data_IF_009255157367
#
_entry.id   IF_009255157367
#
_cell.length_a   1.000
_cell.length_b   1.000
_cell.length_c   1.000
_cell.angle_alpha   90.00
_cell.angle_beta   90.00
_cell.angle_gamma   90.00
#
_symmetry.space_group_name_H-M   'P 1'
#
loop_
_entity.id
_entity.type
_entity.pdbx_description
1 polymer ?
#
# COMPACT_ATOMS: atom_id res chain seq x y z
N UNK A 1 -16.72 -28.65 -4.40
CA UNK A 1 -15.36 -28.81 -5.27
C UNK A 1 -15.82 -28.99 -6.76
N UNK A 2 -15.34 -27.79 -7.57
CA UNK A 2 -15.67 -27.80 -9.15
C UNK A 2 -14.41 -27.32 -9.33
N UNK A 3 -13.52 -28.53 -9.63
CA UNK A 3 -11.84 -28.08 -10.27
C UNK A 3 -11.92 -27.82 -11.96
N UNK A 4 -11.93 -26.78 -12.64
CA UNK A 4 -12.06 -26.42 -13.94
C UNK A 4 -10.36 -26.31 -14.25
N UNK A 5 -9.91 -27.24 -14.94
CA UNK A 5 -8.81 -27.46 -15.34
C UNK A 5 -8.81 -27.44 -16.45
N UNK A 6 -8.57 -26.36 -17.46
CA UNK A 6 -8.35 -26.52 -19.07
C UNK A 6 -7.24 -26.83 -19.36
N UNK A 7 -7.00 -27.99 -19.91
CA UNK A 7 -5.94 -28.12 -20.53
C UNK A 7 -5.60 -28.22 -22.29
N UNK A 8 -4.98 -27.61 -22.73
CA UNK A 8 -4.94 -27.59 -24.15
C UNK A 8 -3.61 -28.16 -24.64
N UNK A 9 -3.64 -29.50 -25.21
CA UNK A 9 -2.37 -30.16 -25.65
C UNK A 9 -2.06 -29.98 -26.90
N UNK A 10 -1.10 -29.78 -27.37
CA UNK A 10 0.44 -30.53 -28.04
C UNK A 10 -0.24 -30.00 -30.28
N UNK A 11 0.61 -29.40 -30.58
CA UNK A 11 0.92 -30.09 -31.72
C UNK A 11 2.26 -29.64 -32.13
N UNK A 12 3.24 -30.67 -32.91
CA UNK A 12 4.21 -30.64 -33.19
C UNK A 12 5.08 -30.13 -34.49
N UNK A 13 5.71 -28.95 -34.40
CA UNK A 13 7.19 -28.96 -35.14
C UNK A 13 6.74 -29.69 -36.77
N UNK A 14 7.95 -28.57 -37.94
CA UNK A 14 8.99 -29.60 -38.11
C UNK A 14 10.22 -28.33 -38.30
N UNK A 15 11.55 -29.45 -37.82
CA UNK A 15 12.81 -28.64 -38.04
C UNK A 15 13.21 -28.29 -39.54
N UNK A 16 14.22 -27.19 -39.60
CA UNK A 16 15.33 -27.10 -40.19
C UNK A 16 16.04 -25.36 -40.22
N UNK A 17 16.94 -25.88 -40.00
CA UNK A 17 18.26 -24.93 -40.66
C UNK A 17 18.65 -23.53 -39.37
N UNK A 18 20.27 -23.80 -38.36
CA UNK A 18 20.45 -22.57 -38.05
C UNK A 18 21.64 -21.86 -39.14
N UNK A 19 22.58 -21.10 -39.15
CA UNK A 19 22.39 -20.02 -38.19
C UNK A 19 22.97 -18.73 -38.87
N UNK A 20 23.28 -17.46 -38.72
CA UNK A 20 23.36 -16.44 -39.43
C UNK A 20 24.05 -15.71 -37.62
N UNK A 21 24.86 -15.04 -37.86
CA UNK A 21 25.23 -14.09 -37.01
C UNK A 21 25.19 -12.65 -37.70
N UNK A 22 25.06 -12.15 -36.41
CA UNK A 22 25.53 -10.76 -36.31
C UNK A 22 25.44 -9.93 -35.16
N UNK A 23 26.43 -9.69 -35.09
CA UNK A 23 26.84 -7.86 -33.93
C UNK A 23 26.03 -7.44 -32.39
N UNK A 24 26.83 -7.95 -31.34
CA UNK A 24 26.94 -7.28 -30.45
C UNK A 24 26.66 -6.03 -30.56
N UNK A 25 25.55 -5.20 -30.13
CA UNK A 25 25.11 -4.29 -29.86
C UNK A 25 25.79 -3.78 -28.42
N UNK A 26 26.72 -3.20 -27.94
CA UNK A 26 26.99 -2.59 -26.31
C UNK A 26 26.85 -1.41 -26.32
N UNK A 27 25.31 -1.54 -25.63
CA UNK A 27 24.52 -0.49 -24.72
C UNK A 27 25.48 -0.09 -23.62
N UNK A 28 25.75 1.35 -23.59
CA UNK A 28 26.68 1.72 -22.88
C UNK A 28 25.84 2.14 -21.59
N UNK A 29 25.75 1.96 -20.98
CA UNK A 29 25.39 2.38 -19.67
C UNK A 29 25.07 4.06 -19.30
N UNK A 30 24.17 4.39 -19.84
CA UNK A 30 23.51 5.99 -19.36
C UNK A 30 23.76 5.96 -17.84
N UNK A 31 24.80 7.11 -17.70
CA UNK A 31 25.04 7.44 -16.39
C UNK A 31 23.71 7.85 -15.50
N UNK A 32 24.07 7.35 -14.00
CA UNK A 32 23.15 7.83 -12.85
C UNK A 32 23.50 9.40 -13.42
N UNK A 33 21.89 9.70 -13.32
CA UNK A 33 21.38 11.08 -13.03
C UNK A 33 20.93 10.88 -11.72
N UNK A 34 21.27 11.80 -10.56
CA UNK A 34 20.23 11.59 -9.57
C UNK A 34 18.92 12.48 -9.79
N UNK A 35 17.45 11.80 -10.11
CA UNK A 35 16.70 12.36 -10.03
C UNK A 35 16.84 13.63 -8.80
N UNK A 36 16.95 14.89 -9.32
CA UNK A 36 16.55 15.85 -8.51
C UNK A 36 15.01 16.00 -8.83
N UNK A 37 14.33 15.39 -7.76
CA UNK A 37 12.93 15.40 -7.62
C UNK A 37 12.70 16.64 -7.92
N UNK A 38 11.92 17.22 -9.08
CA UNK A 38 11.31 18.88 -9.07
C UNK A 38 9.72 18.25 -8.34
N UNK A 39 9.76 19.74 -7.31
CA UNK A 39 9.20 20.03 -6.04
C UNK A 39 7.66 19.83 -6.91
N UNK A 40 7.07 18.53 -7.16
CA UNK A 40 5.63 17.96 -7.85
C UNK A 40 5.30 18.30 -6.48
N UNK A 41 3.44 19.24 -6.81
CA UNK A 41 3.03 19.26 -5.79
C UNK A 41 1.72 18.01 -5.54
N UNK A 42 2.09 17.39 -4.39
CA UNK A 42 1.27 16.56 -4.24
C UNK A 42 -0.30 16.95 -3.42
N UNK A 43 -1.39 16.11 -3.52
CA UNK A 43 -2.58 16.73 -3.07
C UNK A 43 -3.34 15.78 -2.53
N UNK A 44 -4.00 14.97 -1.09
CA UNK A 44 -4.66 14.37 -0.69
C UNK A 44 -6.38 14.99 -0.20
N UNK A 45 -7.14 14.49 -1.31
CA UNK A 45 -8.29 15.58 -0.88
C UNK A 45 -8.09 16.51 -0.27
N UNK A 46 -8.87 17.38 -0.03
CA UNK A 46 -8.48 18.96 0.60
C UNK A 46 -7.00 19.53 0.64
N UNK A 47 -6.19 18.70 1.43
CA UNK A 47 -5.04 18.88 1.95
C UNK A 47 -3.91 18.50 1.02
N UNK A 48 -2.80 19.13 1.45
CA UNK A 48 -1.70 19.81 0.79
C UNK A 48 -0.77 18.61 0.82
N UNK A 49 0.38 17.92 0.65
CA UNK A 49 1.05 16.87 1.18
C UNK A 49 2.63 17.30 0.98
N UNK A 50 3.24 17.66 1.85
CA UNK A 50 4.44 17.96 1.63
C UNK A 50 5.15 16.84 1.03
N UNK A 51 5.89 17.16 0.10
CA UNK A 51 7.17 16.34 -0.94
C UNK A 51 8.03 15.24 -0.12
N UNK A 52 8.14 15.56 1.37
CA UNK A 52 9.09 15.06 1.96
C UNK A 52 8.16 13.60 2.51
N UNK A 53 6.80 13.89 2.85
CA UNK A 53 6.30 12.64 3.38
C UNK A 53 5.89 11.17 1.94
N UNK A 54 6.11 12.05 0.58
CA UNK A 54 5.79 11.33 -0.23
C UNK A 54 7.51 10.54 -0.63
N UNK A 55 7.09 9.20 -0.59
CA UNK A 55 8.37 7.84 -0.56
C UNK A 55 8.77 7.67 -2.13
N UNK A 56 7.54 7.66 -3.11
CA UNK A 56 7.72 7.07 -4.50
C UNK A 56 6.75 7.61 -5.04
N UNK A 57 6.52 8.13 -6.81
CA UNK A 57 5.78 8.24 -7.11
C UNK A 57 6.26 7.93 -8.54
N UNK A 58 5.03 8.02 -9.56
CA UNK A 58 4.77 7.77 -10.82
C UNK A 58 4.83 8.74 -11.61
N UNK A 59 3.96 8.77 -12.74
CA UNK A 59 3.29 9.65 -13.99
C UNK A 59 2.27 9.47 -13.32
N UNK A 60 0.91 8.61 -12.48
CA UNK A 60 -0.05 8.88 -12.45
C UNK A 60 -0.54 8.68 -10.38
N UNK A 61 0.61 7.86 -10.04
CA UNK A 61 -0.04 7.80 -8.76
C UNK A 61 1.82 8.01 -7.78
N UNK A 62 1.65 8.22 -6.28
CA UNK A 62 2.10 8.00 -5.34
C UNK A 62 2.33 7.70 -4.29
N UNK A 63 2.99 7.19 -3.63
CA UNK A 63 2.91 7.10 -2.25
C UNK A 63 3.89 7.57 -1.39
N UNK A 64 2.70 7.76 0.19
CA UNK A 64 3.35 8.52 1.19
C UNK A 64 3.04 7.66 2.03
N UNK A 65 3.68 8.56 3.38
CA UNK A 65 3.43 7.95 4.46
C UNK A 65 1.97 8.74 5.30
N UNK A 66 1.80 7.82 6.50
CA UNK A 66 0.30 8.02 6.96
C UNK A 66 0.74 8.81 8.36
N UNK A 67 -0.65 9.77 8.48
CA UNK A 67 -0.10 10.93 9.60
C UNK A 67 -0.80 10.17 10.20
N UNK A 68 -2.03 9.14 10.76
CA UNK A 68 -2.12 9.17 11.66
C UNK A 68 -2.20 7.37 11.36
N UNK A 69 -1.23 6.53 11.77
CA UNK A 69 -0.64 5.40 10.79
C UNK A 69 -2.05 4.33 12.44
N UNK A 70 -2.29 2.66 12.14
CA UNK A 70 -3.34 2.11 12.40
C UNK A 70 -2.22 1.84 13.83
N UNK A 71 -2.87 2.07 15.20
CA UNK A 71 -2.21 1.44 16.07
C UNK A 71 -2.32 -0.30 16.18
N UNK A 72 -1.16 -0.47 16.54
CA UNK A 72 -0.51 -2.23 16.75
C UNK A 72 -1.96 -2.58 17.78
N UNK A 73 -2.20 -3.77 17.75
CA UNK A 73 -3.09 -4.77 18.74
C UNK A 73 -2.54 -4.68 20.09
N UNK A 74 -2.98 -4.25 21.15
CA UNK A 74 -2.00 -4.56 22.39
C UNK A 74 -2.71 -6.12 22.13
N UNK A 75 -1.35 -6.59 23.11
CA UNK A 75 -1.10 -8.40 23.04
C UNK A 75 -1.85 -8.39 23.96
N UNK A 76 -2.39 -9.47 24.48
CA UNK A 76 -3.93 -10.31 25.13
C UNK A 76 -3.36 -10.35 26.88
N UNK A 77 -2.26 -9.32 27.43
CA UNK A 77 -2.30 -8.82 28.40
C UNK A 77 -1.98 -7.48 28.83
N UNK A 78 -2.92 -6.35 27.68
CA UNK A 78 -3.05 -5.05 27.37
C UNK A 78 -1.80 -4.28 27.46
N UNK A 79 -0.34 -5.05 27.53
CA UNK A 79 0.74 -4.49 27.17
C UNK A 79 1.10 -3.84 25.77
N UNK A 80 2.12 -2.77 25.37
CA UNK A 80 2.30 -2.54 24.24
C UNK A 80 3.81 -2.86 23.97
N UNK A 81 3.91 -4.24 23.42
CA UNK A 81 5.21 -4.68 23.45
C UNK A 81 6.22 -3.47 22.87
N UNK A 82 7.36 -3.47 22.84
CA UNK A 82 7.84 -2.48 22.46
C UNK A 82 8.85 -2.93 20.86
N UNK A 83 8.47 -4.14 20.38
CA UNK A 83 8.37 -4.07 18.53
C UNK A 83 7.10 -4.05 18.35
N UNK A 84 5.74 -3.84 19.23
CA UNK A 84 4.79 -3.99 19.14
C UNK A 84 4.87 -2.37 18.60
N UNK A 85 5.10 -1.46 19.16
CA UNK A 85 5.70 0.00 18.44
C UNK A 85 5.90 0.18 17.55
N UNK A 86 6.74 -0.05 16.73
CA UNK A 86 7.45 0.23 15.65
C UNK A 86 6.10 -0.57 14.24
N UNK A 87 5.31 -1.09 14.91
CA UNK A 87 3.90 -1.49 14.02
C UNK A 87 3.22 -0.78 13.80
N UNK A 88 3.46 0.43 14.83
CA UNK A 88 2.68 2.00 13.94
C UNK A 88 3.66 2.85 12.94
N UNK A 89 4.49 2.15 12.46
CA UNK A 89 5.15 2.65 11.11
C UNK A 89 5.43 1.65 10.12
N UNK A 90 3.76 1.17 9.80
CA UNK A 90 3.72 -0.25 8.84
C UNK A 90 2.69 0.61 7.48
N UNK A 91 1.98 1.65 8.41
CA UNK A 91 0.84 2.21 7.04
C UNK A 91 1.00 3.05 6.55
N UNK A 92 1.11 2.47 5.09
CA UNK A 92 1.42 3.90 3.98
C UNK A 92 0.13 3.83 3.13
N UNK A 93 0.22 5.07 2.59
CA UNK A 93 -1.16 5.51 1.72
C UNK A 93 -0.85 5.47 0.04
N UNK A 94 -1.04 4.87 -0.99
CA UNK A 94 -1.26 4.67 -2.18
C UNK A 94 -2.17 5.73 -3.13
N UNK A 95 -2.21 6.63 -3.62
CA UNK A 95 -2.98 7.67 -3.86
C UNK A 95 -2.73 7.58 -5.67
N UNK A 96 -3.82 7.64 -6.41
CA UNK A 96 -3.73 8.56 -7.67
C UNK A 96 -3.40 9.81 -8.15
N UNK A 97 -3.09 10.64 -8.40
CA UNK A 97 -1.86 12.09 -8.49
C UNK A 97 -3.48 12.84 -8.89
N UNK A 98 -4.45 12.49 -10.00
CA UNK A 98 -5.37 12.90 -10.09
C UNK A 98 -6.36 12.79 -8.52
N UNK A 99 -6.96 13.77 -8.25
CA UNK A 99 -8.02 13.60 -7.46
C UNK A 99 -9.59 13.44 -7.71
N UNK A 100 -9.91 11.71 -7.36
CA UNK A 100 -11.23 11.68 -7.81
C UNK A 100 -11.42 10.90 -6.20
N UNK A 101 -12.81 10.81 -6.41
CA UNK A 101 -13.45 10.21 -4.79
C UNK A 101 -13.56 8.82 -4.60
N UNK A 102 -14.10 8.58 -5.82
CA UNK A 102 -14.47 6.86 -6.02
C UNK A 102 -13.56 6.28 -7.17
N UNK A 103 -13.50 4.84 -6.36
CA UNK A 103 -12.33 4.10 -7.16
C UNK A 103 -13.41 3.60 -8.81
N UNK A 104 -14.36 4.18 -8.62
CA UNK A 104 -15.13 3.75 -10.30
C UNK A 104 -15.17 4.97 -11.14
N UNK A 105 -14.38 6.47 -10.71
CA UNK A 105 -13.84 7.41 -11.47
C UNK A 105 -12.66 7.57 -12.06
N UNK A 106 -11.98 6.38 -11.63
CA UNK A 106 -10.61 6.06 -12.16
C UNK A 106 -10.77 5.64 -13.43
N UNK A 107 -9.79 6.64 -14.14
CA UNK A 107 -9.27 5.76 -15.85
C UNK A 107 -9.14 4.37 -15.54
N UNK A 108 -8.69 3.26 -17.16
CA UNK A 108 -8.41 1.98 -16.87
C UNK A 108 -6.73 2.24 -16.62
N UNK A 109 -6.29 3.15 -17.17
CA UNK A 109 -4.47 3.38 -16.95
C UNK A 109 -4.04 4.18 -15.47
N UNK A 110 -4.88 5.00 -14.54
CA UNK A 110 -4.72 4.99 -13.53
C UNK A 110 -5.61 4.32 -12.26
N UNK A 111 -6.27 3.08 -13.20
CA UNK A 111 -6.38 1.99 -12.11
C UNK A 111 -5.26 0.98 -12.17
N UNK A 112 -4.74 0.75 -13.59
CA UNK A 112 -3.48 -0.16 -13.56
C UNK A 112 -1.98 0.19 -12.80
N UNK A 113 -1.94 1.66 -13.08
CA UNK A 113 -0.65 2.48 -12.23
C UNK A 113 -0.71 2.28 -10.90
N UNK A 114 -2.23 2.48 -10.56
CA UNK A 114 -2.17 2.59 -9.08
C UNK A 114 -2.16 1.13 -8.06
N UNK A 115 -2.51 0.06 -9.10
CA UNK A 115 -2.36 -1.45 -8.56
C UNK A 115 -0.78 -1.75 -8.65
N UNK A 116 0.11 -1.18 -9.72
CA UNK A 116 0.81 -1.70 -10.04
C UNK A 116 2.20 -0.26 -8.71
N UNK A 117 1.76 0.21 -8.63
CA UNK A 117 2.51 0.80 -7.55
C UNK A 117 2.12 0.91 -6.41
N UNK A 118 1.17 0.09 -5.57
CA UNK A 118 0.74 -0.49 -4.62
C UNK A 118 1.81 -1.87 -4.48
N UNK A 119 1.65 -2.75 -5.53
CA UNK A 119 2.37 -4.05 -6.01
C UNK A 119 3.68 -3.89 -5.58
N UNK A 120 4.49 -2.98 -5.97
CA UNK A 120 5.61 -2.74 -5.88
C UNK A 120 5.79 -1.92 -4.89
N UNK A 121 5.41 -0.82 -3.88
CA UNK A 121 5.56 -0.48 -2.61
C UNK A 121 5.31 -1.70 -1.89
N UNK A 122 4.45 -2.38 -1.36
CA UNK A 122 4.34 -3.74 -0.78
C UNK A 122 5.13 -4.52 -1.05
N UNK A 123 6.16 -5.00 -2.02
CA UNK A 123 7.33 -5.92 -1.94
C UNK A 123 8.06 -5.42 -0.92
N UNK A 124 8.75 -3.78 -1.27
CA UNK A 124 9.54 -3.35 -0.94
C UNK A 124 9.52 -3.07 0.61
N UNK A 125 7.84 -2.68 0.72
CA UNK A 125 7.85 -2.99 2.51
C UNK A 125 7.58 -3.92 3.20
N UNK A 126 7.22 -4.87 3.06
CA UNK A 126 7.00 -6.53 3.30
C UNK A 126 8.75 -7.16 3.37
N UNK A 127 9.36 -6.78 2.71
CA UNK A 127 11.19 -7.28 3.04
C UNK A 127 11.47 -6.46 3.39
N UNK A 128 11.29 -4.84 3.93
CA UNK A 128 12.33 -4.09 4.67
C UNK A 128 11.63 -4.02 6.68
N UNK A 129 10.67 -4.37 6.38
CA UNK A 129 9.87 -4.66 7.66
C UNK A 129 9.74 -6.08 8.34
N UNK A 130 10.58 -6.77 7.98
CA UNK A 130 10.40 -8.64 7.80
C UNK A 130 9.43 -8.65 8.09
N UNK A 131 8.04 -8.19 7.30
CA UNK A 131 6.80 -8.94 7.18
C UNK A 131 6.78 -10.12 6.26
N UNK A 132 5.67 -10.67 6.57
CA UNK A 132 5.51 -12.43 5.84
C UNK A 132 4.05 -12.03 5.09
N UNK A 133 3.19 -10.85 5.07
CA UNK A 133 1.97 -10.64 4.39
C UNK A 133 1.46 -9.20 4.29
N UNK A 134 0.49 -9.04 3.28
CA UNK A 134 0.30 -7.82 3.62
C UNK A 134 -1.25 -7.40 3.79
N UNK A 135 -1.47 -6.33 4.21
CA UNK A 135 -3.03 -5.81 3.91
C UNK A 135 -2.88 -4.78 2.95
N UNK A 136 -4.05 -4.74 1.87
CA UNK A 136 -4.17 -4.06 0.77
C UNK A 136 -5.96 -3.67 1.50
N UNK A 137 -6.54 -2.29 1.15
CA UNK A 137 -7.93 -2.15 1.81
C UNK A 137 -7.78 -0.51 0.74
N UNK A 138 -8.95 -0.54 0.30
CA UNK A 138 -9.94 0.39 -0.37
C UNK A 138 -11.32 0.88 0.23
N UNK A 139 -11.22 2.02 1.18
CA UNK A 139 -12.37 2.16 1.96
C UNK A 139 -13.33 3.31 0.70
N UNK A 140 -14.12 2.32 0.00
CA UNK A 140 -14.61 3.07 -1.50
C UNK A 140 -15.64 4.00 -1.32
N UNK A 141 -16.30 5.30 -0.26
CA UNK A 141 -17.64 5.98 -0.51
C UNK A 141 -17.55 6.06 1.47
N UNK A 142 -18.30 6.62 1.74
CA UNK A 142 -18.45 7.11 3.26
C UNK A 142 -19.14 6.36 4.51
N UNK A 143 -20.07 5.56 3.66
CA UNK A 143 -20.47 4.55 4.00
C UNK A 143 -19.33 3.05 4.08
N UNK A 144 -18.08 2.89 3.54
CA UNK A 144 -17.23 1.90 3.24
C UNK A 144 -16.50 2.42 4.33
N UNK A 145 -16.28 3.62 5.14
CA UNK A 145 -15.97 4.63 6.09
C UNK A 145 -14.94 5.05 5.70
N UNK A 146 -14.59 5.94 4.33
CA UNK A 146 -14.04 7.13 3.35
C UNK A 146 -13.62 8.10 4.36
N UNK A 147 -12.39 8.69 5.03
CA UNK A 147 -12.54 9.81 5.70
C UNK A 147 -12.02 10.72 4.92
N UNK A 148 -11.29 10.67 3.79
CA UNK A 148 -10.68 11.94 2.88
C UNK A 148 -11.15 11.36 1.69
N UNK A 149 -11.96 12.17 0.86
CA UNK A 149 -12.80 11.68 -0.35
C UNK A 149 -11.20 12.16 -1.60
N UNK A 150 -11.07 11.19 -1.50
CA UNK A 150 -9.67 11.17 -2.58
C UNK A 150 -9.36 9.28 -2.19
N UNK A 151 -9.63 8.83 -3.59
CA UNK A 151 -8.97 7.55 -3.51
C UNK A 151 -7.53 7.27 -3.02
N UNK A 152 -7.79 5.93 -1.64
CA UNK A 152 -6.08 5.95 -1.76
C UNK A 152 -6.59 4.34 -1.47
N UNK A 153 -5.12 3.51 -1.91
CA UNK A 153 -4.70 2.15 -1.13
C UNK A 153 -4.45 2.11 0.56
N UNK A 154 -5.09 1.43 1.50
CA UNK A 154 -4.48 1.45 2.72
C UNK A 154 -3.19 0.47 2.65
N UNK A 155 -2.28 0.33 2.52
CA UNK A 155 -0.68 -0.83 2.22
C UNK A 155 -0.29 -0.35 4.14
N UNK A 156 -0.32 -1.95 4.24
CA UNK A 156 0.41 -2.78 5.49
C UNK A 156 1.05 -3.81 5.84
N UNK A 157 2.27 -3.89 5.91
CA UNK A 157 2.79 -4.84 6.16
C UNK A 157 2.26 -5.31 7.13
N UNK A 158 2.35 -7.07 7.10
CA UNK A 158 1.59 -7.78 8.15
C UNK A 158 2.79 -8.80 8.64
N UNK A 159 3.11 -9.27 10.46
CA UNK A 159 3.73 -10.15 10.80
C UNK A 159 2.92 -11.28 11.79
N UNK A 160 3.16 -12.41 11.80
CA UNK A 160 2.32 -13.23 12.73
C UNK A 160 2.41 -12.66 14.24
N UNK A 161 0.80 -12.33 14.76
CA UNK A 161 0.39 -11.65 15.92
C UNK A 161 0.49 -10.42 15.92
N UNK A 162 0.73 -9.75 15.00
CA UNK A 162 0.81 -8.30 14.84
C UNK A 162 -0.95 -7.64 14.96
N UNK A 163 -2.16 -8.33 14.50
CA UNK A 163 -2.99 -8.34 14.96
C UNK A 163 -4.02 -9.70 15.06
N UNK A 164 -4.36 -9.98 15.86
CA UNK A 164 -5.21 -10.80 16.08
C UNK A 164 -6.54 -11.16 15.34
N UNK A 165 -7.08 -10.01 15.04
CA UNK A 165 -8.87 -9.29 14.16
C UNK A 165 -8.70 -9.67 13.25
N UNK A 166 -7.80 -10.48 12.09
CA UNK A 166 -8.16 -10.03 10.77
C UNK A 166 -9.46 -10.67 10.08
N UNK A 167 -9.85 -10.69 10.71
CA UNK A 167 -11.45 -11.54 9.96
C UNK A 167 -12.60 -10.98 10.52
N UNK A 168 -12.79 -9.93 11.74
CA UNK A 168 -13.95 -9.60 12.12
C UNK A 168 -14.88 -8.75 11.05
N UNK A 169 -14.30 -8.84 10.04
CA UNK A 169 -15.44 -8.18 8.97
C UNK A 169 -16.65 -8.77 9.11
N UNK A 170 -16.15 -10.06 8.46
CA UNK A 170 -17.33 -11.52 8.19
C UNK A 170 -18.08 -12.18 9.49
N UNK A 171 -17.90 -11.63 10.57
CA UNK A 171 -18.59 -11.71 11.88
C UNK A 171 -19.72 -11.17 12.26
N UNK A 172 -19.75 -9.79 11.35
CA UNK A 172 -20.58 -8.74 11.70
C UNK A 172 -21.83 -9.27 10.86
N UNK A 173 -21.91 -9.46 9.31
CA UNK A 173 -22.70 -9.81 8.36
C UNK A 173 -23.70 -10.56 9.06
N UNK A 174 -23.83 -10.82 9.76
CA UNK A 174 -25.00 -11.46 11.13
C UNK A 174 -24.87 -10.95 12.36
N UNK A 175 -26.07 -11.00 13.14
CA UNK A 175 -26.63 -10.21 14.18
C UNK A 175 -26.16 -8.99 14.78
N UNK A 176 -26.93 -8.20 14.43
CA UNK A 176 -26.93 -6.81 14.66
C UNK A 176 -27.43 -6.88 15.92
N UNK A 177 -27.28 -5.63 16.71
CA UNK A 177 -27.68 -4.43 17.34
C UNK A 177 -26.58 -4.20 19.01
N UNK A 178 -25.93 -5.56 19.43
CA UNK A 178 -25.39 -5.35 20.70
C UNK A 178 -23.46 -4.92 20.16
N UNK A 179 -22.99 -5.29 19.41
CA UNK A 179 -21.99 -5.78 18.56
C UNK A 179 -21.27 -4.22 18.19
N UNK A 180 -22.47 -3.79 17.70
CA UNK A 180 -22.33 -1.79 17.53
C UNK A 180 -21.59 -1.23 18.59
N UNK A 181 -22.61 -1.65 19.90
CA UNK A 181 -22.02 -0.39 21.19
C UNK A 181 -20.59 -0.86 21.06
N UNK A 182 -20.33 -2.04 20.92
CA UNK A 182 -18.95 -2.98 21.74
C UNK A 182 -17.67 -2.15 20.85
N UNK A 183 -18.14 -2.32 19.00
CA UNK A 183 -17.42 -1.91 18.50
C UNK A 183 -17.29 -0.02 18.52
N UNK A 184 -17.91 0.55 18.96
CA UNK A 184 -17.76 2.07 18.91
C UNK A 184 -16.93 2.12 20.26
N UNK A 185 -16.96 1.55 21.62
CA UNK A 185 -16.31 1.45 22.57
C UNK A 185 -14.92 0.95 22.07
N UNK A 186 -14.64 0.31 21.41
CA UNK A 186 -13.03 0.15 20.55
C UNK A 186 -12.26 0.94 19.55
N UNK A 187 -13.96 1.22 19.14
CA UNK A 187 -13.00 2.98 17.97
C UNK A 187 -12.39 3.93 19.06
N UNK A 188 -12.70 3.90 20.51
CA UNK A 188 -12.46 4.77 21.30
C UNK A 188 -10.98 5.01 21.09
N UNK A 189 -10.15 3.72 20.96
CA UNK A 189 -8.76 3.78 20.12
C UNK A 189 -8.58 4.60 19.37
N UNK A 190 -9.27 5.33 17.99
CA UNK A 190 -8.73 6.62 17.61
C UNK A 190 -8.75 7.70 18.38
N UNK A 191 -9.67 7.66 20.06
CA UNK A 191 -8.94 9.07 20.69
C UNK A 191 -7.53 9.27 21.37
N UNK A 192 -7.04 8.22 21.41
CA UNK A 192 -5.18 7.91 21.76
C UNK A 192 -4.67 8.39 20.70
N UNK A 193 -4.87 8.10 19.43
CA UNK A 193 -3.83 8.24 18.31
C UNK A 193 -3.62 9.61 18.15
N UNK A 194 -2.12 10.05 18.22
CA UNK A 194 -1.42 10.86 18.25
C UNK A 194 -1.05 11.69 16.96
N UNK A 195 -1.16 12.59 15.75
CA UNK A 195 -0.78 13.03 14.95
C UNK A 195 0.88 13.02 14.90
N UNK A 196 1.61 12.47 13.87
CA UNK A 196 3.02 12.39 13.57
C UNK A 196 3.30 13.59 13.13
N UNK A 197 4.63 14.26 13.93
CA UNK A 197 5.07 15.23 13.60
C UNK A 197 5.73 15.17 11.87
N UNK A 198 5.64 16.53 11.15
CA UNK A 198 6.30 16.20 9.81
C UNK A 198 7.68 16.07 10.08
N UNK A 199 8.47 16.23 10.87
CA UNK A 199 9.78 15.72 10.66
C UNK A 199 9.89 14.15 10.64
N UNK A 200 9.05 13.33 11.94
CA UNK A 200 8.91 12.19 12.16
C UNK A 200 8.93 11.49 10.86
N UNK A 201 7.38 11.81 10.23
CA UNK A 201 6.89 11.46 8.87
C UNK A 201 8.33 11.83 7.53
N UNK A 202 8.69 13.04 7.80
CA UNK A 202 9.46 13.10 6.80
C UNK A 202 11.21 11.75 6.89
N UNK A 203 11.41 11.89 8.06
CA UNK A 203 12.74 10.93 8.20
C UNK A 203 12.00 9.66 7.79
N UNK A 204 10.77 8.90 8.22
CA UNK A 204 10.47 7.57 7.98
C UNK A 204 10.50 7.71 6.04
N UNK A 205 9.98 8.77 5.18
CA UNK A 205 9.60 8.57 4.10
C UNK A 205 11.21 9.08 3.49
N UNK A 206 12.12 9.29 4.02
CA UNK A 206 13.68 9.16 3.97
C UNK A 206 13.95 7.99 3.49
N UNK A 207 14.11 6.90 4.53
CA UNK A 207 14.14 5.81 4.58
C UNK A 207 13.25 4.94 3.75
N UNK A 208 12.67 4.99 3.40
CA UNK A 208 11.72 3.76 2.55
C UNK A 208 12.19 4.75 1.01
N UNK A 209 12.30 6.33 0.87
CA UNK A 209 12.87 6.35 -0.09
C UNK A 209 14.39 5.48 -0.97
N UNK A 210 15.03 4.91 0.01
CA UNK A 210 16.30 4.33 -0.34
C UNK A 210 15.93 2.92 -1.07
N UNK A 211 14.64 2.58 -1.18
CA UNK A 211 14.26 1.05 -1.84
C UNK A 211 13.96 1.38 -2.75
N UNK A 212 13.90 2.30 -3.53
CA UNK A 212 13.57 2.01 -4.96
C UNK A 212 14.85 3.07 -5.84
N UNK A 213 15.84 2.91 -5.51
CA UNK A 213 17.15 3.08 -6.29
C UNK A 213 17.67 2.41 -6.48
#
# INVERSE_FOLDING_TARGET
MQTVLVSCVGKKIPHWFLPHSSKSLRIRPIWSSSIKMAAEDYTFGPYKIHHTEVFYSTHLSYAMVNLRPLLPALDGNGHFSESVYRTSFLHVLVCPKREVKRFVDLTADETSDLWLTAQKVGKQLESYHKASSLTLAIQDGPQAGQTVPHVHIHLIPRKSGDFEKNDEIYDAVGWMDEKEKELKQKLDLDKERKDRTLEEMSQEADEYRKLFV
#
